data_IF_960394784985
#
_entry.id   IF_960394784985
#
_cell.length_a   1.000
_cell.length_b   1.000
_cell.length_c   1.000
_cell.angle_alpha   90.00
_cell.angle_beta   90.00
_cell.angle_gamma   90.00
#
_symmetry.space_group_name_H-M   'P 1'
#
loop_
_entity.id
_entity.type
_entity.pdbx_description
1 polymer ?
#
# COMPACT_ATOMS: atom_id res chain seq x y z
N UNK A 1 7.75 -15.32 -20.34
CA UNK A 1 7.95 -15.95 -21.80
C UNK A 1 8.10 -14.77 -22.74
N UNK A 2 7.65 -13.77 -23.28
CA UNK A 2 8.52 -12.76 -23.90
C UNK A 2 9.96 -12.40 -23.76
N UNK A 3 9.82 -12.16 -22.73
CA UNK A 3 11.41 -11.92 -22.08
C UNK A 3 12.55 -13.09 -22.41
N UNK A 4 11.86 -14.36 -22.39
CA UNK A 4 12.53 -15.50 -22.56
C UNK A 4 12.87 -15.56 -24.17
N UNK A 5 11.94 -15.13 -24.74
CA UNK A 5 11.81 -15.24 -26.44
C UNK A 5 13.19 -14.37 -26.64
N UNK A 6 13.13 -12.95 -26.40
CA UNK A 6 14.07 -11.97 -26.38
C UNK A 6 15.31 -12.49 -25.78
N UNK A 7 15.49 -13.03 -24.55
CA UNK A 7 16.71 -13.89 -24.51
C UNK A 7 17.67 -14.37 -24.83
N UNK A 8 16.53 -15.62 -25.71
CA UNK A 8 16.79 -16.45 -26.06
C UNK A 8 18.14 -15.96 -27.67
N UNK A 9 17.10 -14.91 -28.09
CA UNK A 9 17.66 -14.33 -29.49
C UNK A 9 18.86 -13.64 -29.71
N UNK A 10 18.72 -13.08 -28.39
CA UNK A 10 20.02 -12.04 -27.96
C UNK A 10 21.02 -13.16 -27.19
N UNK A 11 20.93 -14.15 -26.81
CA UNK A 11 22.06 -14.85 -26.08
C UNK A 11 22.24 -14.37 -24.67
N UNK A 12 21.17 -13.46 -24.16
CA UNK A 12 21.23 -13.04 -22.90
C UNK A 12 21.07 -13.62 -21.71
N UNK A 13 21.99 -14.70 -21.23
CA UNK A 13 21.45 -15.75 -20.42
C UNK A 13 20.79 -15.44 -18.98
N UNK A 14 21.57 -14.17 -18.27
CA UNK A 14 20.72 -13.57 -17.12
C UNK A 14 19.35 -13.56 -17.14
N UNK A 15 19.38 -13.02 -18.49
CA UNK A 15 17.47 -12.62 -18.91
C UNK A 15 16.81 -13.90 -18.80
N UNK A 16 17.05 -15.41 -19.61
CA UNK A 16 16.80 -16.57 -19.61
C UNK A 16 16.57 -17.08 -18.69
N UNK A 17 17.51 -16.37 -17.76
CA UNK A 17 17.51 -17.71 -16.22
C UNK A 17 16.46 -17.05 -15.36
N UNK A 18 16.63 -15.66 -15.14
CA UNK A 18 15.85 -15.14 -13.99
C UNK A 18 14.06 -15.28 -14.76
N UNK A 19 13.72 -14.94 -16.22
CA UNK A 19 12.81 -15.23 -16.23
C UNK A 19 11.91 -16.92 -16.65
N UNK A 20 12.71 -17.54 -16.93
CA UNK A 20 12.43 -18.92 -16.64
C UNK A 20 12.24 -19.28 -15.51
N UNK A 21 12.91 -19.16 -14.29
CA UNK A 21 12.25 -19.28 -13.03
C UNK A 21 11.28 -18.63 -12.15
N UNK A 22 11.01 -17.50 -13.08
CA UNK A 22 9.63 -16.62 -12.55
C UNK A 22 8.33 -16.93 -13.27
N UNK A 23 8.51 -17.76 -15.08
CA UNK A 23 7.37 -18.37 -14.92
C UNK A 23 7.04 -19.46 -14.84
N UNK A 24 8.11 -20.66 -14.15
CA UNK A 24 7.38 -21.51 -12.86
C UNK A 24 6.76 -21.17 -11.52
N UNK A 25 7.46 -20.23 -11.06
CA UNK A 25 6.83 -19.38 -10.06
C UNK A 25 5.43 -18.87 -10.16
N UNK A 26 4.92 -18.62 -11.33
CA UNK A 26 4.09 -17.56 -11.99
C UNK A 26 2.93 -19.12 -12.53
N UNK A 27 3.51 -20.29 -13.26
CA UNK A 27 2.80 -21.11 -13.50
C UNK A 27 1.82 -21.77 -12.04
N UNK A 28 2.70 -21.77 -11.24
CA UNK A 28 2.51 -22.38 -9.70
C UNK A 28 1.38 -21.51 -8.98
N UNK A 29 1.33 -20.68 -9.15
CA UNK A 29 0.27 -19.37 -8.45
C UNK A 29 -0.98 -19.50 -9.33
N UNK A 30 -0.58 -19.75 -10.82
CA UNK A 30 -2.20 -20.04 -11.80
C UNK A 30 -2.85 -20.99 -11.57
N UNK A 31 -2.07 -21.80 -10.80
CA UNK A 31 -2.76 -22.91 -11.05
C UNK A 31 -3.37 -23.28 -9.76
N UNK A 32 -2.73 -22.98 -8.53
CA UNK A 32 -2.93 -22.54 -7.14
C UNK A 32 -4.09 -21.33 -6.95
N UNK A 33 -4.61 -20.65 -7.68
CA UNK A 33 -5.23 -19.65 -8.08
C UNK A 33 -6.44 -20.28 -8.82
N UNK A 34 -6.25 -21.19 -9.27
CA UNK A 34 -7.13 -21.90 -10.68
C UNK A 34 -7.85 -22.89 -9.73
N UNK A 35 -7.57 -23.72 -8.89
CA UNK A 35 -7.56 -24.54 -8.28
C UNK A 35 -8.65 -24.25 -7.10
N UNK A 36 -8.51 -23.02 -6.20
CA UNK A 36 -9.08 -22.47 -5.15
C UNK A 36 -9.96 -21.09 -5.09
N UNK A 37 -9.86 -20.89 -6.68
CA UNK A 37 -10.93 -19.55 -7.05
C UNK A 37 -12.45 -19.94 -7.44
N UNK A 38 -13.12 -19.20 -6.93
CA UNK A 38 -14.85 -19.33 -7.25
C UNK A 38 -15.02 -19.50 -9.03
N UNK A 39 -15.84 -20.52 -9.36
CA UNK A 39 -16.41 -20.67 -10.86
C UNK A 39 -16.66 -19.78 -11.68
N UNK A 40 -16.97 -18.29 -11.46
CA UNK A 40 -16.77 -17.05 -12.32
C UNK A 40 -15.34 -16.43 -12.29
N UNK A 41 -14.83 -16.22 -11.17
CA UNK A 41 -13.36 -15.80 -11.23
C UNK A 41 -12.91 -16.81 -12.08
N UNK A 42 -12.48 -18.07 -12.05
CA UNK A 42 -12.24 -19.18 -12.46
C UNK A 42 -11.98 -18.95 -14.15
N UNK A 43 -13.17 -18.58 -14.17
CA UNK A 43 -13.44 -18.94 -15.82
C UNK A 43 -12.93 -17.45 -16.61
N UNK A 44 -12.69 -16.43 -15.94
CA UNK A 44 -12.49 -15.34 -16.15
C UNK A 44 -11.14 -15.71 -16.09
N UNK A 45 -10.53 -15.86 -15.36
CA UNK A 45 -8.77 -16.13 -15.19
C UNK A 45 -8.35 -17.07 -16.05
N UNK A 46 -8.98 -18.49 -16.18
CA UNK A 46 -8.67 -19.04 -17.75
C UNK A 46 -8.61 -18.43 -18.74
N UNK A 47 -9.72 -18.10 -19.08
CA UNK A 47 -9.87 -17.02 -20.33
C UNK A 47 -8.63 -16.11 -20.46
N UNK A 48 -8.47 -15.12 -19.49
CA UNK A 48 -7.27 -14.06 -19.68
C UNK A 48 -6.07 -14.84 -19.51
N UNK A 49 -5.74 -15.96 -18.83
CA UNK A 49 -4.50 -16.50 -19.02
C UNK A 49 -3.70 -17.41 -20.47
N UNK A 50 -5.24 -17.97 -20.91
CA UNK A 50 -4.84 -18.87 -21.93
C UNK A 50 -4.70 -17.19 -23.29
N UNK A 51 -5.91 -16.57 -23.07
CA UNK A 51 -5.77 -15.24 -24.19
C UNK A 51 -4.27 -14.24 -24.25
N UNK A 52 -4.00 -13.95 -22.56
CA UNK A 52 -2.43 -13.23 -22.53
C UNK A 52 -1.33 -14.08 -22.74
N UNK A 53 -1.41 -14.57 -22.41
CA UNK A 53 -0.10 -15.80 -22.58
C UNK A 53 -0.10 -17.12 -23.26
N UNK A 54 -1.15 -17.82 -24.21
CA UNK A 54 -0.65 -18.75 -25.20
C UNK A 54 -1.22 -18.26 -26.34
N UNK A 55 -2.47 -17.65 -26.37
CA UNK A 55 -2.32 -16.96 -28.06
C UNK A 55 -1.72 -15.76 -28.18
N UNK A 56 -1.49 -14.70 -27.53
CA UNK A 56 -0.81 -13.60 -27.26
C UNK A 56 0.50 -14.14 -27.83
N UNK A 57 1.21 -15.00 -27.47
CA UNK A 57 2.43 -15.03 -27.34
C UNK A 57 2.67 -15.97 -28.90
N UNK A 58 1.50 -17.01 -29.01
CA UNK A 58 1.27 -17.76 -30.58
C UNK A 58 2.13 -16.46 -31.45
N UNK A 59 0.83 -15.76 -31.29
CA UNK A 59 0.48 -15.03 -32.50
C UNK A 59 1.46 -13.21 -32.52
N UNK A 60 2.34 -13.47 -31.40
CA UNK A 60 3.30 -12.80 -31.87
C UNK A 60 4.60 -13.35 -31.89
N UNK A 61 4.73 -14.50 -31.62
CA UNK A 61 5.85 -15.42 -32.29
C UNK A 61 5.23 -15.58 -33.74
N UNK A 62 4.48 -16.03 -34.50
CA UNK A 62 4.34 -16.06 -35.74
C UNK A 62 4.51 -14.75 -36.53
N UNK A 63 4.13 -13.57 -35.77
CA UNK A 63 3.82 -12.29 -36.79
C UNK A 63 5.56 -11.80 -36.85
N UNK A 64 6.45 -12.20 -35.85
CA UNK A 64 8.02 -12.07 -35.83
C UNK A 64 8.37 -13.16 -36.88
N UNK A 65 7.67 -13.88 -36.92
CA UNK A 65 8.96 -15.45 -37.62
C UNK A 65 8.57 -15.00 -39.16
N UNK A 66 7.13 -14.67 -39.72
CA UNK A 66 6.95 -15.01 -40.90
C UNK A 66 6.54 -13.36 -41.55
N UNK A 67 6.56 -12.51 -40.61
CA UNK A 67 6.00 -11.19 -41.12
C UNK A 67 7.24 -10.00 -41.01
N UNK A 68 8.26 -10.40 -40.16
CA UNK A 68 9.44 -9.34 -39.60
C UNK A 68 10.82 -9.52 -40.52
N UNK A 69 11.47 -9.42 -41.04
CA UNK A 69 12.42 -9.52 -41.66
C UNK A 69 13.75 -9.91 -40.56
N UNK A 70 14.18 -10.70 -40.87
CA UNK A 70 15.38 -11.32 -39.96
C UNK A 70 16.46 -10.31 -38.86
N UNK A 71 16.82 -9.20 -39.49
CA UNK A 71 17.34 -8.07 -39.44
C UNK A 71 16.86 -7.25 -38.36
N UNK A 72 15.52 -7.52 -38.35
CA UNK A 72 14.36 -6.50 -37.37
C UNK A 72 13.89 -7.04 -36.36
N UNK A 73 13.79 -8.10 -36.60
CA UNK A 73 12.91 -9.35 -35.56
C UNK A 73 13.33 -9.14 -33.88
N UNK A 74 15.27 -9.01 -33.76
CA UNK A 74 15.47 -9.27 -32.39
C UNK A 74 14.89 -7.47 -31.76
N UNK A 75 15.17 -6.43 -32.60
CA UNK A 75 14.26 -4.62 -32.25
C UNK A 75 12.65 -4.59 -32.47
N UNK A 76 11.92 -5.21 -33.12
CA UNK A 76 10.60 -5.32 -32.98
C UNK A 76 10.18 -6.04 -31.67
N UNK A 77 10.59 -6.83 -31.09
CA UNK A 77 10.42 -8.22 -29.95
C UNK A 77 10.63 -7.58 -28.69
N UNK A 78 12.07 -6.49 -28.81
CA UNK A 78 12.65 -5.94 -27.64
C UNK A 78 11.50 -4.58 -27.17
N UNK A 79 11.05 -3.83 -28.18
CA UNK A 79 9.89 -2.99 -28.11
C UNK A 79 8.78 -3.67 -28.15
N UNK A 80 7.89 -4.60 -28.18
CA UNK A 80 7.12 -5.30 -27.96
C UNK A 80 7.26 -5.68 -26.07
N UNK A 81 8.07 -6.39 -26.27
CA UNK A 81 8.56 -7.24 -24.56
C UNK A 81 8.49 -5.25 -23.84
N UNK A 82 9.49 -4.32 -23.93
CA UNK A 82 9.31 -2.98 -23.25
C UNK A 82 8.39 -2.42 -23.02
N UNK A 83 7.03 -2.58 -24.38
CA UNK A 83 5.76 -1.48 -24.35
C UNK A 83 4.92 -2.46 -23.28
N UNK A 84 5.32 -3.76 -23.18
CA UNK A 84 4.61 -5.53 -21.88
C UNK A 84 4.94 -4.39 -20.56
N UNK A 85 6.02 -4.34 -20.42
CA UNK A 85 7.03 -4.21 -19.65
C UNK A 85 6.15 -2.75 -18.97
N UNK A 86 6.26 -1.25 -19.57
CA UNK A 86 5.59 -0.55 -18.85
C UNK A 86 4.08 -0.24 -18.78
N UNK A 87 3.54 -1.13 -19.07
CA UNK A 87 2.19 -1.49 -19.01
C UNK A 87 1.61 -1.96 -17.86
N UNK A 88 2.70 -3.22 -17.33
CA UNK A 88 2.22 -3.42 -15.93
C UNK A 88 2.59 -2.67 -15.02
N UNK A 89 3.26 -1.48 -15.14
CA UNK A 89 3.39 -0.86 -14.13
C UNK A 89 2.26 -0.30 -13.58
N UNK A 90 0.86 0.17 -14.37
CA UNK A 90 -0.63 0.82 -13.80
C UNK A 90 -1.33 0.18 -12.85
N UNK A 91 -0.36 -1.16 -12.65
CA UNK A 91 -0.82 -1.89 -11.24
C UNK A 91 -0.25 -1.19 -9.60
N UNK A 92 1.49 -1.18 -10.20
CA UNK A 92 1.96 -0.45 -8.81
C UNK A 92 1.31 1.02 -8.82
N UNK A 93 0.96 1.90 -9.94
CA UNK A 93 0.33 3.03 -9.88
C UNK A 93 -1.11 3.45 -9.35
N UNK A 94 -1.13 2.24 -9.31
CA UNK A 94 -2.66 1.77 -9.08
C UNK A 94 -2.72 2.26 -7.57
N UNK A 95 -2.09 1.19 -6.56
CA UNK A 95 -1.62 1.38 -5.47
C UNK A 95 -1.06 2.44 -4.91
N UNK A 96 -0.22 3.48 -5.54
CA UNK A 96 0.24 4.70 -5.20
C UNK A 96 -1.42 5.63 -4.99
N UNK A 97 -2.53 5.67 -6.26
CA UNK A 97 -3.64 6.65 -6.10
C UNK A 97 -4.31 6.16 -4.86
N UNK A 98 -4.05 4.94 -4.44
CA UNK A 98 -5.11 4.13 -3.53
C UNK A 98 -4.77 4.71 -2.18
N UNK A 99 -3.41 4.30 -2.24
CA UNK A 99 -2.58 5.36 -0.71
C UNK A 99 -2.55 7.11 -0.30
N UNK A 100 -2.61 7.38 -1.64
CA UNK A 100 -3.30 8.67 -1.76
C UNK A 100 -4.21 9.16 -0.97
N UNK A 101 -5.69 7.91 -1.49
CA UNK A 101 -7.07 8.30 -1.29
C UNK A 101 -7.14 8.01 0.01
N UNK A 102 -6.73 6.79 0.65
CA UNK A 102 -7.08 6.38 1.66
C UNK A 102 -6.22 6.83 3.15
N UNK A 103 -5.31 7.15 2.39
CA UNK A 103 -4.18 8.03 3.88
C UNK A 103 -3.69 6.80 4.98
N UNK A 104 -3.29 5.69 3.82
CA UNK A 104 -3.20 4.49 4.98
C UNK A 104 -1.99 3.52 3.59
N UNK A 105 -0.42 3.28 4.45
CA UNK A 105 0.15 2.20 3.37
C UNK A 105 0.00 0.78 3.64
N UNK A 106 -1.25 0.27 4.32
CA UNK A 106 -1.38 -0.77 4.70
C UNK A 106 -1.39 -2.11 3.36
N UNK A 107 -1.65 -1.38 2.01
CA UNK A 107 -1.84 -1.70 0.76
C UNK A 107 -0.27 -2.02 -0.05
N UNK A 108 0.94 -1.43 0.83
CA UNK A 108 2.39 -1.14 -0.04
C UNK A 108 3.41 -1.52 1.36
N UNK A 109 3.91 -2.56 1.30
CA UNK A 109 4.68 -3.21 2.08
C UNK A 109 5.83 -2.61 1.44
N UNK A 110 6.73 -1.76 2.49
CA UNK A 110 8.06 -0.98 2.01
C UNK A 110 9.19 -1.89 1.80
N UNK A 111 9.56 -2.99 1.94
CA UNK A 111 9.97 -4.04 1.71
C UNK A 111 10.39 -4.53 -0.05
N UNK A 112 8.75 -4.91 0.02
CA UNK A 112 8.46 -4.77 -2.03
C UNK A 112 8.85 -3.83 -2.47
N UNK A 113 8.23 -2.50 -2.16
CA UNK A 113 9.18 -1.53 -2.76
C UNK A 113 10.46 -1.09 -2.96
N UNK A 114 11.22 -1.57 -1.96
CA UNK A 114 12.73 -1.17 -2.41
C UNK A 114 13.44 -2.69 -2.84
N UNK A 115 12.97 -3.86 -2.69
CA UNK A 115 13.27 -4.76 -3.61
C UNK A 115 12.96 -4.72 -5.12
N UNK A 116 11.54 -4.12 -4.95
CA UNK A 116 11.54 -3.95 -7.18
C UNK A 116 12.24 -2.46 -7.43
N UNK A 117 12.84 -1.41 -6.61
CA UNK A 117 13.69 -0.34 -6.54
C UNK A 117 15.24 -0.99 -7.16
N UNK A 118 15.35 -1.58 -6.12
CA UNK A 118 16.74 -2.71 -6.45
C UNK A 118 17.15 -3.05 -7.28
N UNK A 119 16.23 -4.10 -7.90
CA UNK A 119 15.59 -4.72 -9.38
C UNK A 119 15.84 -3.97 -10.32
N UNK A 120 15.12 -2.93 -10.07
CA UNK A 120 15.17 -2.13 -11.16
C UNK A 120 16.80 -1.13 -11.38
N UNK A 121 17.09 -1.13 -10.16
CA UNK A 121 18.66 -0.55 -10.86
C UNK A 121 19.55 -1.62 -10.91
N UNK A 122 19.23 -2.73 -11.18
CA UNK A 122 20.59 -3.79 -11.69
C UNK A 122 20.44 -3.91 -13.00
N UNK A 123 19.05 -4.08 -13.29
CA UNK A 123 18.17 -4.45 -14.83
C UNK A 123 18.59 -3.15 -15.19
N UNK A 124 18.50 -1.89 -14.90
CA UNK A 124 19.09 -0.64 -15.30
C UNK A 124 20.37 -0.93 -16.08
N UNK A 125 21.23 -0.69 -14.77
CA UNK A 125 22.16 -0.88 -15.46
C UNK A 125 22.90 -1.68 -16.09
N UNK A 126 22.58 -3.38 -15.93
CA UNK A 126 22.43 -4.45 -16.78
C UNK A 126 22.04 -3.85 -18.47
N UNK A 127 20.88 -3.16 -18.78
CA UNK A 127 20.66 -2.82 -19.64
C UNK A 127 21.52 -1.61 -20.47
N UNK A 128 21.98 -0.82 -19.65
CA UNK A 128 22.92 -0.17 -20.14
C UNK A 128 24.39 -0.26 -20.32
N UNK A 129 24.65 -0.94 -19.60
CA UNK A 129 26.48 -1.64 -20.47
C UNK A 129 26.21 -2.71 -21.21
N UNK A 130 24.74 -3.54 -21.20
CA UNK A 130 24.81 -3.99 -22.68
C UNK A 130 24.40 -2.77 -23.71
N UNK A 131 24.39 -1.72 -23.89
CA UNK A 131 23.52 -0.66 -24.23
C UNK A 131 22.18 -1.34 -25.60
N UNK A 132 21.51 -1.63 -24.55
CA UNK A 132 20.36 -2.36 -24.85
C UNK A 132 19.21 -1.57 -24.42
N UNK A 133 18.16 -0.23 -25.00
CA UNK A 133 17.94 0.58 -24.89
C UNK A 133 16.66 -0.38 -24.58
N UNK A 134 16.12 -1.37 -24.61
CA UNK A 134 14.74 -2.10 -24.40
C UNK A 134 14.75 -2.72 -22.88
N UNK A 135 15.88 -2.92 -22.53
CA UNK A 135 16.19 -3.45 -20.86
C UNK A 135 15.53 -2.02 -20.23
N UNK A 136 17.06 -1.06 -20.66
CA UNK A 136 16.98 -0.19 -19.71
C UNK A 136 15.81 0.55 -19.35
N UNK A 137 15.26 1.46 -20.67
CA UNK A 137 14.09 1.87 -20.58
C UNK A 137 13.02 2.13 -19.87
N UNK A 138 12.47 0.14 -20.01
CA UNK A 138 10.73 0.17 -18.67
C UNK A 138 11.84 0.26 -17.11
N UNK A 139 13.03 0.10 -16.95
CA UNK A 139 13.49 -0.14 -15.35
C UNK A 139 13.80 1.36 -15.21
N UNK A 140 14.21 2.08 -15.94
CA UNK A 140 14.12 3.76 -15.38
C UNK A 140 13.01 3.86 -15.37
N UNK A 141 12.00 3.66 -15.73
CA UNK A 141 10.28 3.92 -15.27
C UNK A 141 10.03 3.14 -14.18
N UNK A 142 10.54 2.15 -13.65
CA UNK A 142 10.20 1.40 -12.45
C UNK A 142 10.99 1.63 -11.44
N UNK A 143 12.35 2.20 -11.73
CA UNK A 143 12.89 3.11 -10.70
C UNK A 143 12.70 4.07 -10.14
N UNK A 144 12.08 5.13 -11.00
CA UNK A 144 11.07 6.37 -10.62
C UNK A 144 9.89 5.79 -9.77
N UNK A 145 8.81 5.23 -10.47
CA UNK A 145 8.01 4.28 -9.31
C UNK A 145 8.14 3.65 -7.90
N UNK A 146 9.36 3.23 -7.83
CA UNK A 146 10.08 2.70 -6.70
C UNK A 146 10.56 3.63 -5.84
N UNK A 147 11.16 5.04 -6.05
CA UNK A 147 11.27 6.31 -5.24
C UNK A 147 10.13 7.15 -4.93
N UNK A 148 9.10 6.95 -6.05
CA UNK A 148 7.90 7.58 -5.28
C UNK A 148 6.78 6.93 -4.54
N UNK A 149 7.16 5.52 -4.60
CA UNK A 149 6.64 4.24 -3.55
C UNK A 149 7.10 4.62 -2.34
N UNK A 150 8.13 4.32 -2.36
CA UNK A 150 9.07 4.81 -0.61
C UNK A 150 9.00 5.58 -0.20
N UNK A 151 8.82 7.29 -0.40
CA UNK A 151 8.62 8.42 -0.48
C UNK A 151 6.85 8.35 0.34
N UNK A 152 6.39 8.37 -0.57
CA UNK A 152 4.83 7.77 -0.59
C UNK A 152 4.86 7.17 0.93
N UNK A 153 5.62 6.16 1.42
CA UNK A 153 5.39 5.22 2.63
C UNK A 153 5.63 5.70 3.50
N UNK A 154 6.93 6.42 3.74
CA UNK A 154 7.95 7.52 5.02
C UNK A 154 6.55 8.66 5.48
N UNK A 155 6.24 9.35 4.39
CA UNK A 155 5.34 9.85 4.36
C UNK A 155 4.21 9.52 5.14
N UNK A 156 3.11 8.82 4.55
CA UNK A 156 1.98 8.60 5.29
C UNK A 156 1.73 7.32 6.22
N UNK A 157 3.09 6.83 6.34
CA UNK A 157 3.53 5.85 7.62
C UNK A 157 3.33 6.67 8.84
N UNK A 158 3.95 7.63 8.71
CA UNK A 158 4.10 8.64 10.25
C UNK A 158 2.60 9.16 10.66
N UNK A 159 1.63 9.59 9.21
CA UNK A 159 0.14 10.14 9.27
C UNK A 159 -0.18 8.99 10.39
N UNK A 160 -0.16 7.50 9.72
CA UNK A 160 -0.78 6.43 10.35
C UNK A 160 -0.75 6.33 11.41
N UNK A 161 0.38 6.55 11.69
CA UNK A 161 0.98 6.10 13.95
C UNK A 161 0.64 7.58 14.12
N UNK A 162 0.64 8.25 13.93
CA UNK A 162 -0.33 10.07 14.77
C UNK A 162 -1.55 10.09 14.49
N UNK A 163 -2.25 9.42 13.74
CA UNK A 163 -3.87 9.20 14.01
C UNK A 163 -4.37 8.04 14.94
N UNK A 164 -3.14 6.91 14.50
CA UNK A 164 -3.48 6.01 15.61
C UNK A 164 -3.23 5.96 17.18
N UNK A 165 -2.42 7.02 17.22
CA UNK A 165 -1.84 7.30 18.71
C UNK A 165 -2.99 8.38 19.16
N UNK A 166 -3.23 9.38 18.42
CA UNK A 166 -4.53 10.54 18.67
C UNK A 166 -5.57 9.55 19.04
N UNK A 167 -6.33 8.31 18.13
CA UNK A 167 -7.39 8.01 18.47
C UNK A 167 -7.30 7.07 19.89
N UNK A 168 -5.79 6.14 20.17
CA UNK A 168 -5.89 5.34 21.20
C UNK A 168 -5.90 6.46 22.72
N UNK A 169 -5.31 8.08 21.98
CA UNK A 169 -5.96 8.66 23.20
C UNK A 169 -6.84 9.53 23.94
N UNK A 170 -7.81 9.22 22.53
CA UNK A 170 -9.18 9.52 22.06
C UNK A 170 -9.69 8.43 23.41
N UNK A 171 -9.67 7.13 22.83
CA UNK A 171 -10.51 5.46 23.39
C UNK A 171 -9.95 5.91 24.97
N UNK A 172 -8.86 6.15 25.62
CA UNK A 172 -8.57 5.82 26.75
C UNK A 172 -8.90 7.10 27.75
N UNK A 173 -9.09 8.05 26.88
CA UNK A 173 -10.03 9.46 27.64
C UNK A 173 -11.33 9.03 27.28
N UNK A 174 -11.86 8.50 26.67
CA UNK A 174 -13.30 8.06 26.64
C UNK A 174 -13.78 6.85 28.01
N UNK A 175 -12.65 5.84 28.12
CA UNK A 175 -12.54 4.53 29.10
C UNK A 175 -12.24 5.09 30.50
N UNK A 176 -11.46 6.19 30.63
CA UNK A 176 -11.48 6.95 32.12
C UNK A 176 -12.78 7.52 32.57
N UNK A 177 -13.33 8.06 31.81
CA UNK A 177 -14.10 8.77 32.11
C UNK A 177 -15.58 8.21 32.06
N UNK A 178 -15.53 6.56 31.41
CA UNK A 178 -16.48 5.90 31.74
C UNK A 178 -16.42 5.06 32.97
N UNK A 179 -15.61 5.15 34.02
CA UNK A 179 -16.43 4.64 34.96
C UNK A 179 -18.04 5.10 35.47
N UNK A 180 -18.54 3.97 35.17
CA UNK A 180 -19.29 3.47 35.06
C UNK A 180 -19.93 3.59 33.39
N UNK A 181 -20.34 2.31 32.83
CA UNK A 181 -20.67 2.22 31.91
C UNK A 181 -21.79 3.12 31.21
N UNK A 182 -22.41 3.63 30.19
CA UNK A 182 -23.60 4.38 29.62
C UNK A 182 -22.80 4.86 28.46
N UNK A 183 -23.44 4.19 27.48
CA UNK A 183 -23.29 4.39 26.00
C UNK A 183 -24.30 5.35 25.50
N UNK A 184 -23.91 6.55 25.45
CA UNK A 184 -24.37 7.86 24.50
C UNK A 184 -24.09 8.29 23.13
N UNK A 185 -24.58 8.51 21.88
CA UNK A 185 -24.20 8.67 20.76
C UNK A 185 -23.56 9.68 20.42
N UNK A 186 -22.45 10.07 20.04
CA UNK A 186 -22.15 12.10 19.47
C UNK A 186 -22.57 12.30 18.43
N UNK A 187 -23.11 13.22 18.34
CA UNK A 187 -23.27 13.56 16.83
C UNK A 187 -22.30 14.60 16.58
N UNK A 188 -21.62 14.00 14.70
CA UNK A 188 -21.29 14.73 14.55
C UNK A 188 -21.39 16.36 13.69
N UNK A 189 -21.11 17.26 14.37
CA UNK A 189 -21.37 18.53 13.49
C UNK A 189 -20.05 18.88 13.32
N UNK A 190 -19.92 19.53 11.49
CA UNK A 190 -18.95 20.35 11.54
C UNK A 190 -18.97 22.20 11.96
N UNK A 191 -17.78 21.97 12.84
CA UNK A 191 -17.23 23.29 13.17
C UNK A 191 -16.12 23.23 14.44
N UNK A 192 -15.03 24.01 14.13
CA UNK A 192 -14.36 24.27 14.39
C UNK A 192 -14.67 25.01 16.27
N UNK A 193 -14.68 24.27 17.06
CA UNK A 193 -14.64 25.14 18.44
C UNK A 193 -13.23 23.98 18.75
N UNK A 194 -12.19 24.43 19.45
CA UNK A 194 -11.41 23.79 19.66
C UNK A 194 -11.31 23.10 20.51
N UNK A 195 -10.43 21.62 20.30
CA UNK A 195 -11.10 20.07 21.56
C UNK A 195 -10.53 21.29 23.13
N UNK A 196 -9.79 22.20 22.68
CA UNK A 196 -8.86 22.74 23.98
C UNK A 196 -9.96 23.58 24.97
N UNK A 197 -10.89 23.93 24.27
CA UNK A 197 -11.96 24.52 24.81
C UNK A 197 -13.32 23.80 25.51
N UNK A 198 -13.34 22.44 25.01
CA UNK A 198 -13.98 21.25 25.75
C UNK A 198 -13.37 20.83 26.88
N UNK A 199 -11.87 20.31 27.03
CA UNK A 199 -11.05 19.99 27.49
C UNK A 199 -10.91 21.53 28.82
N UNK A 200 -10.95 22.34 28.41
CA UNK A 200 -10.71 22.73 29.95
C UNK A 200 -12.24 23.59 30.29
N UNK A 201 -13.70 23.66 29.46
CA UNK A 201 -14.55 23.56 30.76
C UNK A 201 -14.54 22.33 31.02
N UNK A 202 -14.26 21.12 31.21
CA UNK A 202 -14.54 20.05 32.04
C UNK A 202 -13.57 20.04 33.14
N UNK A 203 -11.98 20.49 32.23
CA UNK A 203 -11.61 21.10 33.78
C UNK A 203 -11.68 21.61 35.18
N UNK A 204 -12.49 22.81 34.38
CA UNK A 204 -13.51 23.98 35.38
C UNK A 204 -14.50 23.48 36.11
N UNK A 205 -15.06 22.55 35.73
CA UNK A 205 -16.45 21.67 36.63
C UNK A 205 -15.77 20.98 37.30
N UNK A 206 -14.54 20.15 37.29
CA UNK A 206 -14.00 19.08 38.09
C UNK A 206 -13.58 20.40 39.90
N UNK A 207 -13.28 21.58 39.09
CA UNK A 207 -12.84 22.29 40.05
C UNK A 207 -13.01 22.66 40.68
N UNK A 208 -14.62 23.05 40.58
CA UNK A 208 -15.84 23.52 40.77
C UNK A 208 -16.21 22.83 42.24
N UNK A 209 -16.51 21.34 41.56
CA UNK A 209 -16.99 20.42 42.85
C UNK A 209 -16.43 19.68 43.61
N UNK A 210 -15.21 20.04 43.63
CA UNK A 210 -13.94 19.57 44.71
C UNK A 210 -13.94 21.06 45.59
N UNK A 211 -13.63 21.76 45.05
CA UNK A 211 -14.19 23.28 46.43
C UNK A 211 -15.41 23.14 46.64
N UNK A 212 -16.49 22.85 45.95
CA UNK A 212 -18.39 22.82 46.75
C UNK A 212 -18.15 21.56 48.13
N UNK A 213 -17.13 20.47 47.39
CA UNK A 213 -17.63 19.22 48.45
C UNK A 213 -16.53 19.66 49.65
N UNK A 214 -15.32 20.34 49.60
CA UNK A 214 -14.51 20.62 50.38
C UNK A 214 -15.35 21.96 51.34
N UNK A 215 -15.88 22.78 50.99
CA UNK A 215 -16.86 23.27 51.59
C UNK A 215 -18.05 23.18 52.21
N UNK A 216 -18.06 21.92 51.73
CA UNK A 216 -19.62 21.36 52.53
C UNK A 216 -19.14 20.46 53.66
N UNK A 217 -18.00 19.94 53.70
CA UNK A 217 -17.17 19.06 54.34
C UNK A 217 -16.36 20.16 55.61
N UNK A 218 -15.96 20.95 55.57
CA UNK A 218 -15.90 21.95 56.85
C UNK A 218 -16.79 22.93 57.27
N UNK A 219 -18.36 22.93 56.61
CA UNK A 219 -19.06 23.57 57.74
C UNK A 219 -20.04 22.41 58.13
N UNK A 220 -19.71 20.84 57.87
CA UNK A 220 -20.11 19.92 58.93
C UNK A 220 -19.26 19.25 59.76
N UNK A 221 -18.28 19.77 60.22
CA UNK A 221 -16.89 19.15 60.92
C UNK A 221 -17.56 20.87 61.71
N UNK A 222 -17.81 21.70 61.74
CA UNK A 222 -17.75 23.20 62.31
C UNK A 222 -19.26 23.00 63.26
N UNK A 223 -20.61 22.13 62.72
CA UNK A 223 -21.63 22.26 62.77
C UNK A 223 -21.43 21.19 63.84
N UNK A 224 -20.45 19.62 64.43
CA UNK A 224 -20.42 18.65 65.31
C UNK A 224 -19.65 18.97 66.31
N UNK A 225 -18.59 20.63 66.27
CA UNK A 225 -17.94 20.99 67.27
C UNK A 225 -18.74 21.87 68.22
N UNK A 226 -20.49 22.42 67.36
CA UNK A 226 -20.98 23.15 68.21
C UNK A 226 -21.71 22.36 69.00
N UNK A 227 -22.04 21.32 68.54
CA UNK A 227 -22.82 20.10 69.58
C UNK A 227 -22.44 19.00 70.29
N UNK A 228 -21.42 19.48 70.86
CA UNK A 228 -20.42 18.88 71.79
C UNK A 228 -20.61 19.84 73.04
N UNK A 229 -20.74 20.99 73.08
CA UNK A 229 -20.05 22.41 73.92
C UNK A 229 -21.84 23.10 74.72
N UNK A 230 -22.66 22.31 74.27
CA UNK A 230 -24.16 22.66 75.32
C UNK A 230 -24.56 21.34 76.17
#
# INVERSE_FOLDING_TARGET
>A
MLWLYYGIQTNAIFIVSINAFGCVIEIIYCIMYIAYATKDARKLTIKLCAALNVVSFVLIFLIIQFSIPENHRVQVLGWICTSISISVFAAPLSIVVRVVKTKSVEFMPFNLSLFLTLSAVVWFLYGFVKRDICIYLPNVVGFILGIIQMVLYGYYSKYSVEKEKEQAVINIVVVNPLGSSEVFPIPLDENKESIEDVINQQFQVKKVGEEDAKEKHDNNVEAIEFQCVV
#
